data_IF_867051136350
#
_entry.id   IF_867051136350
#
_cell.length_a   1.000
_cell.length_b   1.000
_cell.length_c   1.000
_cell.angle_alpha   90.00
_cell.angle_beta   90.00
_cell.angle_gamma   90.00
#
_symmetry.space_group_name_H-M   'P 1'
#
loop_
_entity.id
_entity.type
_entity.pdbx_description
1 polymer ?
#
# COMPACT_ATOMS: atom_id res chain seq x y z
N UNK A 1 -28.57 29.40 8.62
CA UNK A 1 -28.82 28.13 7.85
C UNK A 1 -27.80 27.52 8.44
N UNK A 2 -27.60 26.60 9.56
CA UNK A 2 -26.60 25.75 10.20
C UNK A 2 -26.97 24.45 9.45
N UNK A 3 -26.10 24.40 9.10
CA UNK A 3 -25.49 22.84 8.63
C UNK A 3 -25.11 22.30 9.37
N UNK A 4 -26.12 21.09 9.96
CA UNK A 4 -25.83 20.11 11.07
C UNK A 4 -25.40 18.90 10.56
N UNK A 5 -24.29 18.85 10.56
CA UNK A 5 -23.13 17.29 10.72
C UNK A 5 -22.79 16.92 11.62
N UNK A 6 -23.81 16.14 11.83
CA UNK A 6 -23.96 15.14 13.03
C UNK A 6 -22.20 14.43 13.00
N UNK A 7 -21.03 14.59 13.54
CA UNK A 7 -20.08 14.05 13.77
C UNK A 7 -20.01 12.96 14.81
N UNK A 8 -20.37 12.01 14.95
CA UNK A 8 -20.25 11.49 16.46
C UNK A 8 -19.26 11.62 17.23
N UNK A 9 -19.49 11.38 18.76
CA UNK A 9 -18.66 12.37 19.72
C UNK A 9 -17.51 11.87 20.37
N UNK A 10 -17.42 10.60 19.49
CA UNK A 10 -15.92 9.80 19.89
C UNK A 10 -14.84 10.22 18.95
N UNK A 11 -14.94 11.04 17.44
CA UNK A 11 -14.06 11.95 16.49
C UNK A 11 -13.66 13.08 17.56
N UNK A 12 -14.08 13.36 18.32
CA UNK A 12 -13.46 15.03 19.02
C UNK A 12 -12.11 14.47 19.63
N UNK A 13 -12.53 13.27 20.35
CA UNK A 13 -11.57 13.17 21.54
C UNK A 13 -10.35 12.85 21.17
N UNK A 14 -10.47 11.75 19.53
CA UNK A 14 -9.38 11.05 18.99
C UNK A 14 -8.64 12.50 18.17
N UNK A 15 -9.10 13.41 18.36
CA UNK A 15 -8.50 14.61 17.23
C UNK A 15 -7.75 15.54 18.17
N UNK A 16 -8.55 15.53 19.34
CA UNK A 16 -7.45 16.19 20.30
C UNK A 16 -6.52 15.19 20.62
N UNK A 17 -6.58 13.83 20.77
CA UNK A 17 -5.41 13.54 21.12
C UNK A 17 -4.25 13.11 20.07
N UNK A 18 -4.60 12.93 18.67
CA UNK A 18 -3.51 13.29 17.74
C UNK A 18 -2.91 14.41 17.50
N UNK A 19 -3.70 15.68 18.41
CA UNK A 19 -3.28 17.29 18.20
C UNK A 19 -2.10 17.17 19.58
N UNK A 20 -2.25 16.98 20.97
CA UNK A 20 -1.69 16.16 21.86
C UNK A 20 -0.05 15.59 21.67
N UNK A 21 -0.46 14.41 20.91
CA UNK A 21 0.48 13.70 20.83
C UNK A 21 1.87 14.48 19.19
N UNK A 22 1.17 15.80 18.86
CA UNK A 22 2.30 16.08 17.67
C UNK A 22 3.08 17.41 18.59
N UNK A 23 2.13 17.55 20.03
CA UNK A 23 2.51 18.94 20.62
C UNK A 23 3.54 18.70 21.91
N UNK A 24 3.40 17.84 22.69
CA UNK A 24 4.50 17.59 23.73
C UNK A 24 5.93 16.64 23.92
N UNK A 25 6.83 17.33 24.49
CA UNK A 25 7.96 16.83 25.01
C UNK A 25 7.30 16.31 26.85
N UNK A 26 7.59 15.12 27.22
CA UNK A 26 8.00 14.90 29.08
C UNK A 26 6.76 13.82 29.45
N UNK A 27 6.79 13.53 30.34
CA UNK A 27 8.23 12.52 31.06
C UNK A 27 7.92 11.49 32.51
N UNK A 28 7.71 10.51 32.31
CA UNK A 28 7.91 9.04 33.32
C UNK A 28 7.83 7.96 33.08
N UNK A 29 8.60 7.21 33.48
CA UNK A 29 9.46 5.97 33.36
C UNK A 29 8.38 4.90 33.71
N UNK A 30 9.13 3.91 32.80
CA UNK A 30 9.38 2.62 33.43
C UNK A 30 8.84 1.63 34.18
N UNK A 31 7.86 0.72 33.91
CA UNK A 31 8.38 -0.93 33.61
C UNK A 31 6.83 -1.59 32.91
N UNK A 32 7.23 -2.48 31.97
CA UNK A 32 7.06 -3.92 31.68
C UNK A 32 7.32 -4.26 30.66
N UNK A 33 8.43 -4.49 29.75
CA UNK A 33 8.83 -4.60 28.61
C UNK A 33 8.79 -6.11 28.50
N UNK A 34 8.60 -6.78 29.20
CA UNK A 34 8.04 -7.98 28.42
C UNK A 34 6.59 -9.07 28.34
N UNK A 35 6.20 -8.27 28.86
CA UNK A 35 4.59 -8.43 28.11
C UNK A 35 4.01 -8.00 27.21
N UNK A 36 4.66 -7.00 26.11
CA UNK A 36 4.19 -6.59 25.21
C UNK A 36 4.94 -6.82 23.55
N UNK A 37 5.66 -7.94 23.78
CA UNK A 37 5.76 -8.84 22.45
C UNK A 37 5.07 -9.46 21.94
N UNK A 38 4.17 -9.49 23.06
CA UNK A 38 2.79 -10.47 22.81
C UNK A 38 1.69 -9.90 21.98
N UNK A 39 1.41 -9.21 21.50
CA UNK A 39 0.57 -8.10 20.88
C UNK A 39 0.57 -7.79 20.01
N UNK A 40 2.09 -8.06 18.99
CA UNK A 40 2.39 -8.28 17.90
C UNK A 40 0.98 -8.97 16.72
N UNK A 41 -0.18 -9.15 17.37
CA UNK A 41 -1.22 -9.81 16.82
C UNK A 41 -1.94 -9.15 16.05
N UNK A 42 -1.42 -7.07 15.82
CA UNK A 42 -2.14 -6.53 15.57
C UNK A 42 -1.94 -6.08 13.37
N UNK A 43 -0.81 -6.78 13.42
CA UNK A 43 -0.25 -6.65 11.77
C UNK A 43 -1.48 -7.42 10.77
N UNK A 44 -1.85 -8.54 11.50
CA UNK A 44 -2.54 -9.06 10.02
C UNK A 44 -4.04 -8.87 9.80
N UNK A 45 -4.73 -8.05 10.74
CA UNK A 45 -5.94 -7.73 10.10
C UNK A 45 -6.57 -6.38 9.62
N UNK A 46 -5.16 -5.03 10.36
CA UNK A 46 -5.33 -4.07 10.01
C UNK A 46 -4.83 -3.94 8.18
N UNK A 47 -4.62 -4.65 7.64
CA UNK A 47 -4.02 -4.70 6.02
C UNK A 47 -5.57 -3.98 4.88
N UNK A 48 -7.10 -4.54 5.93
CA UNK A 48 -8.34 -4.16 4.79
C UNK A 48 -8.44 -3.04 4.25
N UNK A 49 -8.06 -1.66 4.41
CA UNK A 49 -8.26 -0.25 4.53
C UNK A 49 -7.20 -0.14 3.36
N UNK A 50 -7.34 -0.15 1.87
CA UNK A 50 -6.92 0.68 1.03
C UNK A 50 -5.72 1.16 0.82
N UNK A 51 -4.43 -0.05 1.39
CA UNK A 51 -3.27 0.47 1.05
C UNK A 51 -3.04 -0.83 -0.50
N UNK A 52 -1.73 0.21 -1.12
CA UNK A 52 -0.98 -0.91 -2.58
C UNK A 52 -1.13 -2.13 -1.48
N UNK A 53 -1.18 -3.08 -1.84
CA UNK A 53 -0.73 -4.36 -1.44
C UNK A 53 0.61 -5.02 -2.90
N UNK A 54 1.27 -4.31 -3.37
CA UNK A 54 2.07 -4.78 -3.84
C UNK A 54 3.42 -4.37 -3.55
N UNK A 55 4.23 -5.56 -3.37
CA UNK A 55 5.05 -5.36 -2.26
C UNK A 55 6.75 -5.32 -3.04
N UNK A 56 7.45 -4.47 -2.97
CA UNK A 56 8.82 -4.28 -4.00
C UNK A 56 9.29 -5.61 -4.33
N UNK A 57 9.01 -7.08 -4.51
CA UNK A 57 9.31 -7.96 -5.54
C UNK A 57 8.72 -8.11 -6.87
N UNK A 58 7.40 -7.45 -6.86
CA UNK A 58 6.43 -7.35 -7.93
C UNK A 58 6.52 -6.24 -8.62
N UNK A 59 7.47 -5.35 -8.52
CA UNK A 59 7.80 -3.65 -9.23
C UNK A 59 8.17 -4.46 -10.78
N UNK A 60 9.45 -5.31 -10.36
CA UNK A 60 9.67 -5.37 -12.31
C UNK A 60 8.43 -6.32 -13.21
N UNK A 61 7.85 -6.71 -12.48
CA UNK A 61 6.87 -7.59 -13.36
C UNK A 61 5.60 -6.87 -13.78
N UNK A 62 4.79 -5.89 -12.76
CA UNK A 62 4.67 -4.92 -13.28
C UNK A 62 4.90 -3.54 -14.34
N UNK A 63 6.05 -3.74 -14.08
CA UNK A 63 6.99 -2.51 -15.24
C UNK A 63 7.13 -3.00 -16.57
N UNK A 64 7.35 -4.83 -16.21
CA UNK A 64 7.01 -5.44 -17.83
C UNK A 64 5.80 -5.50 -18.12
N UNK A 65 4.55 -5.70 -17.87
CA UNK A 65 3.53 -5.69 -18.14
C UNK A 65 3.14 -4.34 -18.74
N UNK A 66 3.10 -3.37 -17.79
CA UNK A 66 3.32 -1.95 -18.63
C UNK A 66 3.93 -1.43 -19.94
N UNK A 67 5.38 -2.05 -20.33
CA UNK A 67 5.86 -2.10 -21.77
C UNK A 67 5.29 -2.89 -22.25
N UNK A 68 4.87 -4.66 -22.05
CA UNK A 68 4.03 -5.34 -23.00
C UNK A 68 2.50 -4.37 -23.33
N UNK A 69 1.43 -4.25 -22.39
CA UNK A 69 0.62 -3.62 -22.84
C UNK A 69 0.83 -2.23 -23.53
N UNK A 70 1.67 -1.12 -23.62
CA UNK A 70 2.36 0.10 -24.15
C UNK A 70 2.18 -0.71 -25.90
N UNK A 71 4.02 -1.63 -25.93
CA UNK A 71 4.04 -2.40 -27.23
C UNK A 71 2.67 -2.59 -27.60
N UNK A 72 1.66 -3.39 -27.36
CA UNK A 72 0.87 -4.16 -27.64
C UNK A 72 -0.40 -3.57 -28.01
N UNK A 73 -0.47 -2.37 -27.34
CA UNK A 73 -1.60 -1.13 -27.99
C UNK A 73 -1.80 -0.64 -29.22
N UNK A 74 -0.23 -1.10 -30.23
CA UNK A 74 -0.17 -0.22 -31.14
C UNK A 74 -0.17 1.62 -31.19
N UNK A 75 -0.29 1.84 -30.10
CA UNK A 75 -0.73 3.83 -30.22
C UNK A 75 1.03 4.30 -29.63
N UNK A 76 1.72 3.66 -29.93
CA UNK A 76 3.58 3.88 -29.71
C UNK A 76 4.22 3.72 -30.85
N UNK A 77 5.30 4.56 -31.64
CA UNK A 77 6.23 4.20 -31.97
C UNK A 77 7.37 4.05 -31.07
N UNK A 78 8.20 3.09 -30.94
CA UNK A 78 9.21 2.72 -30.09
C UNK A 78 10.74 3.40 -30.74
N UNK A 79 11.08 4.87 -30.01
CA UNK A 79 12.03 5.21 -30.17
C UNK A 79 13.70 4.78 -29.54
N UNK A 80 13.24 3.34 -28.64
CA UNK A 80 14.11 2.64 -27.77
C UNK A 80 13.85 1.13 -27.63
N UNK A 81 14.87 0.55 -27.15
CA UNK A 81 14.27 -0.81 -26.65
C UNK A 81 13.24 -0.91 -25.27
N UNK A 82 12.42 -1.69 -25.40
CA UNK A 82 11.23 -2.11 -24.63
C UNK A 82 11.88 -2.08 -23.31
N UNK A 83 13.00 -2.77 -23.08
CA UNK A 83 13.35 -2.65 -21.65
C UNK A 83 14.00 -1.19 -21.04
N UNK A 84 13.85 0.03 -21.61
CA UNK A 84 14.35 0.95 -20.84
C UNK A 84 12.70 1.49 -20.70
N UNK A 85 11.53 0.97 -20.82
CA UNK A 85 10.13 1.64 -20.58
C UNK A 85 10.07 0.99 -19.26
N UNK A 86 10.22 -0.73 -19.30
CA UNK A 86 10.31 -1.73 -17.60
C UNK A 86 11.10 -0.93 -16.90
N UNK A 87 12.58 -0.14 -17.10
CA UNK A 87 13.48 0.12 -15.99
C UNK A 87 12.78 1.55 -15.78
N UNK A 88 11.92 2.22 -16.73
CA UNK A 88 11.47 3.86 -16.19
C UNK A 88 10.45 3.03 -15.47
N UNK A 89 9.37 2.71 -15.93
CA UNK A 89 8.35 2.19 -14.80
C UNK A 89 8.90 1.56 -13.41
N UNK A 90 9.27 0.44 -13.39
CA UNK A 90 9.94 0.24 -12.35
C UNK A 90 10.60 0.97 -11.19
N UNK A 91 11.70 1.56 -11.61
CA UNK A 91 12.05 3.20 -10.83
C UNK A 91 10.91 3.83 -10.07
N UNK A 92 9.95 4.06 -10.69
CA UNK A 92 8.89 5.33 -9.82
C UNK A 92 8.10 4.05 -8.87
N UNK A 93 7.72 3.11 -9.50
CA UNK A 93 6.84 2.22 -8.58
C UNK A 93 7.46 1.49 -7.35
N UNK A 94 8.83 1.47 -7.63
CA UNK A 94 9.77 1.38 -6.67
C UNK A 94 9.96 2.24 -5.56
N UNK A 95 9.89 3.74 -6.13
CA UNK A 95 10.28 4.80 -5.18
C UNK A 95 8.50 5.11 -4.40
N UNK A 96 7.92 4.90 -5.48
CA UNK A 96 6.14 4.66 -4.33
C UNK A 96 5.82 3.73 -3.59
N UNK A 97 6.13 2.57 -4.00
CA UNK A 97 6.32 1.46 -2.80
C UNK A 97 7.49 2.08 -1.49
N UNK A 98 8.28 2.48 -1.59
CA UNK A 98 9.36 2.78 -0.52
C UNK A 98 8.96 3.83 0.00
N UNK A 99 8.35 4.87 -0.57
CA UNK A 99 7.12 5.88 0.20
C UNK A 99 6.14 5.75 0.86
N UNK A 100 5.40 4.81 0.50
CA UNK A 100 4.16 3.74 1.63
C UNK A 100 4.86 3.08 2.78
N UNK A 101 5.66 2.10 2.49
CA UNK A 101 6.59 1.54 3.58
C UNK A 101 7.22 2.76 4.48
N UNK A 102 7.66 3.79 4.14
CA UNK A 102 8.29 4.72 4.79
C UNK A 102 6.99 5.44 5.57
N UNK A 103 6.33 5.66 4.90
CA UNK A 103 4.62 6.42 5.91
C UNK A 103 4.25 5.33 6.78
N UNK A 104 4.19 4.11 6.64
CA UNK A 104 4.04 3.08 7.48
C UNK A 104 4.87 3.13 8.93
N UNK A 105 6.00 2.89 8.39
CA UNK A 105 6.47 2.60 9.68
C UNK A 105 7.15 3.99 10.52
N UNK A 106 6.79 5.00 9.92
CA UNK A 106 6.67 6.64 10.53
C UNK A 106 5.11 6.33 11.47
N UNK A 107 4.36 6.21 10.59
CA UNK A 107 3.05 5.64 11.80
C UNK A 107 3.10 4.81 13.19
N UNK A 108 3.98 3.57 12.48
CA UNK A 108 4.43 2.82 13.56
C UNK A 108 5.18 3.23 14.82
N UNK A 109 6.56 4.04 14.54
CA UNK A 109 6.90 4.50 15.59
C UNK A 109 5.88 5.72 16.49
N UNK A 110 4.87 6.28 15.55
CA UNK A 110 4.24 7.27 16.32
C UNK A 110 3.13 6.62 17.37
N UNK A 111 2.71 5.13 16.37
CA UNK A 111 2.15 4.74 17.60
C UNK A 111 2.85 3.96 18.84
N UNK A 112 4.23 3.32 18.83
CA UNK A 112 4.93 3.11 19.57
C UNK A 112 5.44 4.29 20.74
N UNK A 113 5.60 5.26 20.52
CA UNK A 113 5.73 6.39 20.75
C UNK A 113 5.08 6.90 21.98
N UNK A 114 3.70 6.44 21.53
CA UNK A 114 2.39 7.28 22.18
C UNK A 114 1.21 6.13 22.86
N UNK A 115 2.08 4.76 23.33
CA UNK A 115 1.57 3.41 23.53
C UNK A 115 0.55 4.08 24.93
N UNK A 116 1.60 4.40 25.79
CA UNK A 116 1.18 5.09 27.19
C UNK A 116 -0.46 6.12 27.18
N UNK A 117 -0.31 6.67 26.51
CA UNK A 117 -1.26 7.80 25.61
C UNK A 117 -2.37 6.71 25.28
N UNK A 118 -2.26 6.08 24.57
CA UNK A 118 -3.60 5.45 24.09
C UNK A 118 -3.83 4.05 24.71
N UNK A 119 -3.14 3.63 25.86
CA UNK A 119 -3.54 2.68 27.06
C UNK A 119 -4.62 3.49 28.08
N UNK A 120 -3.81 4.68 28.12
CA UNK A 120 -4.97 5.30 29.34
C UNK A 120 -5.86 6.05 28.84
N UNK A 121 -5.92 6.59 27.63
CA UNK A 121 -6.97 6.88 27.46
C UNK A 121 -7.88 6.13 26.84
N UNK A 122 -7.91 4.80 26.10
CA UNK A 122 -8.34 3.11 26.40
C UNK A 122 -8.86 3.64 24.84
N UNK A 123 -8.01 4.35 23.38
CA UNK A 123 -7.90 4.41 22.40
C UNK A 123 -8.30 3.47 21.67
N UNK A 124 -9.24 3.23 20.60
CA UNK A 124 -9.05 1.92 19.78
C UNK A 124 -7.80 2.43 19.15
N UNK A 125 -6.76 1.02 18.86
CA UNK A 125 -5.33 1.87 18.30
C UNK A 125 -6.05 1.28 16.75
N UNK A 126 -6.95 0.64 16.42
CA UNK A 126 -7.64 0.76 14.84
C UNK A 126 -7.42 2.09 14.14
N UNK A 127 -8.44 2.62 15.08
CA UNK A 127 -9.13 4.05 14.14
C UNK A 127 -8.10 5.05 14.85
N UNK A 128 -6.79 5.02 15.37
CA UNK A 128 -5.46 5.53 15.80
C UNK A 128 -5.09 5.44 14.78
N UNK A 129 -4.40 4.38 14.38
CA UNK A 129 -3.66 3.91 12.90
C UNK A 129 -4.01 4.69 12.03
N UNK A 130 -5.10 4.14 11.65
CA UNK A 130 -5.94 5.11 10.24
C UNK A 130 -5.72 6.26 10.34
N UNK A 131 -6.05 7.49 11.64
CA UNK A 131 -6.40 8.50 11.67
C UNK A 131 -4.56 9.07 11.72
N UNK A 132 -3.33 8.72 12.13
CA UNK A 132 -2.21 8.80 12.28
C UNK A 132 -1.76 8.94 11.13
N UNK A 133 -2.18 7.34 10.30
CA UNK A 133 -1.76 7.59 8.56
C UNK A 133 -2.31 8.50 8.00
N UNK A 134 -3.85 8.77 8.11
CA UNK A 134 -4.34 9.81 6.82
C UNK A 134 -3.60 11.29 7.32
N UNK A 135 -3.21 11.75 8.66
CA UNK A 135 -2.35 13.36 8.86
C UNK A 135 -1.43 13.02 8.64
N UNK A 136 -0.54 12.26 8.65
CA UNK A 136 0.85 11.88 8.13
C UNK A 136 1.05 12.21 6.80
N UNK A 137 -0.08 11.01 5.97
CA UNK A 137 -0.17 11.14 4.36
C UNK A 137 -0.37 12.76 3.90
N UNK A 138 -1.33 13.57 4.77
CA UNK A 138 -1.66 14.65 4.15
C UNK A 138 -0.61 16.02 4.31
N UNK A 139 0.29 15.49 5.50
CA UNK A 139 1.26 16.30 5.61
C UNK A 139 2.66 15.81 4.66
N UNK A 140 2.87 14.86 4.18
CA UNK A 140 3.74 13.83 2.78
C UNK A 140 3.64 14.32 1.57
N UNK A 141 2.12 14.75 1.78
CA UNK A 141 1.25 14.71 0.34
C UNK A 141 1.61 13.59 -0.60
N UNK A 142 1.54 12.41 0.45
CA UNK A 142 1.21 11.19 -0.16
C UNK A 142 -0.20 10.71 -0.24
N UNK A 143 -1.11 10.25 -1.90
CA UNK A 143 -1.95 10.12 -1.97
C UNK A 143 -1.88 8.86 -1.68
N UNK A 144 -3.39 8.45 -0.62
CA UNK A 144 -3.60 7.16 -0.03
C UNK A 144 -4.63 6.40 -0.99
N UNK A 145 -5.75 6.83 -1.44
CA UNK A 145 -6.73 6.48 -2.63
C UNK A 145 -5.80 5.38 -3.96
N UNK A 146 -6.23 4.26 -3.84
CA UNK A 146 -5.38 3.14 -5.06
C UNK A 146 -5.46 4.10 -6.53
N UNK A 147 -6.39 4.35 -6.66
CA UNK A 147 -6.83 4.73 -8.38
C UNK A 147 -6.33 5.97 -8.42
N UNK A 148 -6.17 7.08 -7.62
CA UNK A 148 -5.58 8.09 -7.65
C UNK A 148 -4.01 8.12 -7.64
N UNK A 149 -3.39 7.33 -6.85
CA UNK A 149 -2.22 6.86 -6.69
C UNK A 149 -1.89 6.06 -8.16
N UNK A 150 -2.25 5.19 -8.98
CA UNK A 150 -2.36 4.76 -10.03
C UNK A 150 -2.39 5.45 -11.38
N UNK A 151 -3.19 6.51 -11.09
CA UNK A 151 -3.38 7.75 -11.88
C UNK A 151 -1.81 8.37 -12.03
N UNK A 152 -1.77 9.24 -10.86
CA UNK A 152 -0.31 9.84 -10.64
C UNK A 152 0.58 8.97 -10.79
N UNK A 153 1.17 7.88 -10.65
CA UNK A 153 2.32 7.37 -11.10
C UNK A 153 2.36 7.34 -12.68
N UNK A 154 0.75 6.77 -13.31
CA UNK A 154 0.93 7.05 -15.13
C UNK A 154 0.71 8.26 -15.66
N UNK A 155 1.13 9.24 -14.65
CA UNK A 155 1.44 10.60 -15.20
C UNK A 155 2.95 10.78 -15.16
N UNK A 156 3.45 10.49 -14.44
CA UNK A 156 5.10 10.55 -13.46
C UNK A 156 5.70 9.49 -14.90
N UNK A 157 5.24 8.29 -15.10
CA UNK A 157 6.13 7.48 -16.20
C UNK A 157 5.97 7.90 -17.11
N UNK A 158 4.57 8.36 -17.80
CA UNK A 158 4.59 8.92 -19.07
C UNK A 158 5.65 10.19 -19.16
N UNK A 159 5.48 11.10 -18.58
CA UNK A 159 6.26 12.75 -18.71
C UNK A 159 7.63 11.94 -18.86
N UNK A 160 8.02 10.84 -18.21
CA UNK A 160 9.51 10.43 -18.00
C UNK A 160 9.78 9.75 -19.22
N UNK A 161 8.74 8.83 -19.68
CA UNK A 161 8.93 8.11 -21.07
C UNK A 161 9.41 9.02 -22.25
N UNK A 162 8.60 10.29 -22.33
CA UNK A 162 8.67 11.28 -23.28
C UNK A 162 9.56 12.00 -22.85
N UNK A 163 10.39 12.52 -21.76
CA UNK A 163 11.85 13.19 -21.68
C UNK A 163 12.94 12.63 -22.04
N UNK A 164 13.13 11.17 -21.66
CA UNK A 164 13.87 9.97 -22.19
C UNK A 164 14.24 9.88 -23.54
N UNK A 165 12.82 10.45 -24.18
CA UNK A 165 12.88 10.14 -25.59
C UNK A 165 12.77 8.59 -26.69
N UNK A 166 12.10 7.91 -24.97
CA UNK A 166 12.02 6.49 -25.10
C UNK A 166 10.88 5.89 -26.08
N UNK A 167 9.55 6.81 -26.00
CA UNK A 167 8.37 6.46 -27.01
C UNK A 167 7.68 7.84 -27.75
N UNK A 168 7.43 7.54 -29.21
CA UNK A 168 7.23 8.41 -28.99
C UNK A 168 5.41 7.97 -29.49
N UNK A 169 4.62 8.92 -30.04
CA UNK A 169 2.83 9.00 -30.50
C UNK A 169 2.49 10.10 -30.89
N UNK A 170 1.15 9.47 -31.90
CA UNK A 170 0.41 10.14 -32.17
C UNK A 170 -0.98 11.16 -31.62
N UNK A 171 -1.05 10.20 -30.86
CA UNK A 171 -2.17 9.83 -29.57
C UNK A 171 -2.08 10.84 -28.66
N UNK A 172 -3.43 11.33 -28.10
CA UNK A 172 -3.23 11.61 -26.65
C UNK A 172 -3.04 11.12 -25.63
N UNK A 173 -2.29 12.27 -25.06
CA UNK A 173 -1.32 11.83 -23.82
C UNK A 173 -2.80 10.59 -22.90
N UNK A 174 -3.44 11.31 -22.73
CA UNK A 174 -4.95 10.41 -21.84
C UNK A 174 -5.11 9.07 -21.91
N UNK A 175 -4.97 8.94 -23.26
CA UNK A 175 -4.78 7.37 -23.92
C UNK A 175 -4.10 6.46 -23.97
N UNK A 176 -2.77 6.95 -23.48
CA UNK A 176 -1.20 6.01 -23.26
C UNK A 176 -1.63 6.33 -21.93
N UNK A 177 -1.82 7.61 -20.99
CA UNK A 177 -1.89 7.13 -19.46
C UNK A 177 -3.16 6.45 -18.76
N UNK A 178 -4.18 5.93 -19.99
CA UNK A 178 -5.31 4.97 -19.57
C UNK A 178 -4.92 3.35 -19.46
N UNK A 179 -3.60 3.45 -20.42
CA UNK A 179 -2.79 1.92 -20.95
C UNK A 179 -2.19 1.87 -19.51
N UNK A 180 -1.09 2.14 -19.35
CA UNK A 180 -0.36 2.15 -18.10
C UNK A 180 -1.14 2.02 -16.49
N UNK A 181 -1.72 2.77 -16.66
CA UNK A 181 -3.70 2.83 -15.72
C UNK A 181 -3.90 1.45 -15.62
N UNK A 182 -4.56 0.83 -16.84
CA UNK A 182 -4.95 -0.81 -16.57
C UNK A 182 -3.84 -1.67 -16.73
N UNK A 183 -2.79 -1.08 -17.03
CA UNK A 183 -1.33 -2.37 -16.75
C UNK A 183 -1.53 -2.71 -15.36
N UNK A 184 -1.41 -1.17 -14.64
CA UNK A 184 -0.77 -2.07 -13.10
C UNK A 184 -2.47 -2.08 -12.24
N UNK A 185 -3.45 -1.28 -12.81
CA UNK A 185 -4.45 -1.59 -12.00
C UNK A 185 -5.15 -3.11 -12.70
N UNK A 186 -5.41 -4.05 -13.58
CA UNK A 186 -5.10 -5.25 -13.83
C UNK A 186 -4.07 -6.26 -12.73
N UNK A 187 -2.75 -6.20 -13.11
CA UNK A 187 -2.08 -6.84 -12.48
C UNK A 187 -2.42 -6.84 -11.18
N UNK A 188 -2.45 -5.69 -9.83
CA UNK A 188 -2.93 -5.44 -8.77
C UNK A 188 -4.58 -6.70 -8.69
N UNK A 189 -5.60 -6.10 -9.50
CA UNK A 189 -6.75 -6.88 -9.35
C UNK A 189 -6.33 -8.75 -9.21
N UNK A 190 -5.49 -9.14 -10.58
CA UNK A 190 -4.95 -10.55 -10.23
C UNK A 190 -4.20 -11.19 -8.85
N UNK A 191 -3.50 -10.41 -8.80
CA UNK A 191 -2.50 -10.43 -7.21
C UNK A 191 -3.72 -10.29 -6.02
N UNK A 192 -5.01 -9.35 -5.75
CA UNK A 192 -5.92 -9.66 -5.45
C UNK A 192 -6.83 -10.92 -5.18
N UNK A 193 -7.24 -11.51 -6.57
CA UNK A 193 -7.84 -12.66 -6.85
C UNK A 193 -7.13 -14.10 -6.41
N UNK A 194 -5.48 -13.77 -6.60
CA UNK A 194 -4.33 -14.94 -5.79
C UNK A 194 -4.75 -15.35 -4.24
N UNK A 195 -4.38 -13.90 -4.11
CA UNK A 195 -4.87 -14.13 -2.46
C UNK A 195 -6.03 -14.76 -1.61
N UNK A 196 -7.26 -13.94 -2.71
CA UNK A 196 -8.96 -14.63 -2.29
C UNK A 196 -9.07 -16.53 -2.61
N UNK A 197 -8.10 -16.69 -3.61
CA UNK A 197 -7.99 -18.17 -3.44
C UNK A 197 -6.92 -18.81 -2.18
N UNK A 198 -5.72 -18.45 -1.88
CA UNK A 198 -4.81 -18.82 -0.90
C UNK A 198 -5.72 -18.90 0.29
N UNK A 199 -6.73 -17.88 0.46
CA UNK A 199 -7.42 -17.36 1.78
C UNK A 199 -8.52 -18.64 2.02
N UNK A 200 -9.30 -19.01 0.89
CA UNK A 200 -10.12 -20.19 0.71
C UNK A 200 -9.53 -21.49 0.70
N UNK A 201 -8.22 -21.67 0.80
CA UNK A 201 -7.68 -22.89 0.70
C UNK A 201 -7.28 -23.01 2.17
N UNK A 202 -6.45 -22.36 2.85
CA UNK A 202 -6.50 -22.52 4.06
C UNK A 202 -7.86 -22.58 4.82
N UNK A 203 -8.56 -21.85 4.91
CA UNK A 203 -10.35 -22.36 5.16
C UNK A 203 -10.32 -23.54 5.13
N UNK A 204 -10.19 -24.28 4.11
CA UNK A 204 -10.40 -25.50 3.87
C UNK A 204 -9.61 -26.63 4.73
N UNK A 205 -8.70 -26.15 5.27
CA UNK A 205 -7.86 -27.00 5.44
C UNK A 205 -8.56 -28.06 6.96
N UNK A 206 -8.16 -29.18 7.20
CA UNK A 206 -9.03 -30.22 8.09
C UNK A 206 -7.92 -29.35 9.67
N UNK A 207 -7.14 -29.02 9.56
CA UNK A 207 -6.89 -28.30 10.66
C UNK A 207 -7.14 -26.59 10.77
N UNK A 208 -7.78 -26.00 11.60
CA UNK A 208 -7.76 -24.64 11.15
C UNK A 208 -6.80 -24.06 12.28
N UNK A 209 -6.27 -23.18 10.88
CA UNK A 209 -4.91 -22.20 11.26
C UNK A 209 -5.63 -21.09 11.68
N UNK A 210 -5.07 -20.51 12.77
CA UNK A 210 -5.87 -19.25 13.16
C UNK A 210 -4.63 -18.00 12.67
N UNK A 211 -5.44 -17.28 11.80
CA UNK A 211 -5.40 -15.82 11.04
C UNK A 211 -4.59 -15.39 12.42
N UNK A 212 -2.90 -14.65 12.03
CA UNK A 212 -2.35 -13.91 13.32
C UNK A 212 -0.91 -15.51 13.92
N UNK A 213 -1.14 -16.52 13.39
CA UNK A 213 0.03 -17.20 14.15
C UNK A 213 1.27 -17.47 13.02
N UNK A 214 2.15 -17.51 13.48
CA UNK A 214 3.74 -17.93 12.67
C UNK A 214 3.19 -18.78 12.02
N UNK A 215 2.48 -19.80 12.00
CA UNK A 215 2.11 -21.10 11.46
C UNK A 215 1.22 -20.48 10.19
N UNK A 216 0.33 -19.77 10.62
CA UNK A 216 -0.58 -19.09 9.36
C UNK A 216 0.40 -18.59 7.87
N UNK A 217 1.09 -17.59 8.82
CA UNK A 217 1.92 -16.44 7.82
C UNK A 217 2.66 -17.58 6.64
N UNK A 218 3.57 -18.80 7.25
CA UNK A 218 4.69 -19.70 6.72
C UNK A 218 3.37 -20.33 5.74
N UNK A 219 2.27 -20.78 5.85
CA UNK A 219 0.98 -21.34 5.22
C UNK A 219 0.91 -20.82 4.31
N UNK A 220 0.76 -19.27 4.55
CA UNK A 220 -0.15 -18.47 3.43
C UNK A 220 1.25 -17.84 2.49
N UNK A 221 2.38 -17.60 2.87
CA UNK A 221 3.54 -17.51 1.94
C UNK A 221 3.68 -18.58 1.00
N UNK A 222 4.17 -19.52 1.53
CA UNK A 222 3.90 -20.45 0.92
C UNK A 222 3.21 -21.12 -0.64
N UNK A 223 1.50 -21.31 0.09
CA UNK A 223 0.58 -21.57 -0.38
C UNK A 223 0.58 -19.99 -1.81
N UNK A 224 0.55 -19.14 -1.44
CA UNK A 224 0.71 -17.59 -2.37
C UNK A 224 2.01 -17.96 -3.61
N UNK A 225 3.20 -18.53 -3.19
CA UNK A 225 4.38 -19.19 -3.81
C UNK A 225 4.04 -19.72 -4.73
N UNK A 226 3.45 -20.67 -4.48
CA UNK A 226 2.93 -21.90 -5.67
C UNK A 226 1.56 -21.53 -6.09
N UNK A 227 0.70 -20.75 -5.97
CA UNK A 227 0.11 -20.14 -6.39
C UNK A 227 0.34 -19.09 -7.82
N UNK A 228 2.10 -18.60 -7.47
CA UNK A 228 2.50 -17.27 -8.41
C UNK A 228 3.21 -18.44 -9.70
N UNK A 229 3.77 -19.44 -9.01
CA UNK A 229 4.38 -20.45 -9.91
C UNK A 229 3.51 -21.13 -10.71
N UNK A 230 2.55 -21.62 -10.25
CA UNK A 230 1.48 -21.97 -11.54
C UNK A 230 1.12 -21.19 -12.63
N UNK A 231 0.58 -20.13 -12.46
CA UNK A 231 0.79 -18.83 -13.06
C UNK A 231 1.37 -18.12 -13.88
N UNK A 232 2.58 -18.61 -13.93
CA UNK A 232 3.70 -18.16 -14.66
C UNK A 232 4.50 -17.06 -14.18
N UNK A 233 4.50 -16.41 -13.23
CA UNK A 233 4.79 -15.28 -12.27
C UNK A 233 5.88 -15.42 -12.18
N UNK A 234 6.84 -16.69 -11.35
CA UNK A 234 7.92 -16.69 -11.14
C UNK A 234 8.93 -17.89 -11.78
#
# INVERSE_FOLDING_TARGET
MIFAFVFDRDYYSLGLVLLALFSAQSPYGGLSLEIYLKSCRIQQNYTRLNTMKLRLPHAPYVANKIALDLVSSGYIELGSNMEKISQIAKHFLEENIKKEAALEEKVRLLLEANLEEIEFLRVDERQFFWMAKKKLAEEEGFILAKDDRYSHLSHQILDELIKEEVIDFGVSDTIIKNVIFKAIDGYVKIYESIEDVVIEKIENYKRKIIAGTEEYDMVFEKLYEEELKKRGFL
#
